data_IF_810255582217
#
_entry.id   IF_810255582217
#
_cell.length_a   1.000
_cell.length_b   1.000
_cell.length_c   1.000
_cell.angle_alpha   90.00
_cell.angle_beta   90.00
_cell.angle_gamma   90.00
#
_symmetry.space_group_name_H-M   'P 1'
#
loop_
_entity.id
_entity.type
_entity.pdbx_description
1 polymer ?
#
# COMPACT_ATOMS: atom_id res chain seq x y z
N UNK A 1 -9.81 -1.91 19.20
CA UNK A 1 -10.86 -2.65 19.09
C UNK A 1 -11.02 -3.52 19.60
N UNK A 2 -12.50 -4.08 19.70
CA UNK A 2 -13.04 -5.04 20.34
C UNK A 2 -13.27 -4.67 21.91
N UNK A 3 -13.38 -3.28 21.91
CA UNK A 3 -13.43 -2.39 23.02
C UNK A 3 -12.19 -2.34 23.94
N UNK A 4 -10.86 -2.47 23.47
CA UNK A 4 -9.77 -2.48 24.26
C UNK A 4 -9.05 -1.18 22.64
N UNK A 5 -8.43 -0.42 24.08
CA UNK A 5 -7.38 0.70 23.33
C UNK A 5 -6.05 -0.11 22.25
N UNK A 6 -5.89 0.35 21.96
CA UNK A 6 -4.73 0.31 20.30
C UNK A 6 -3.43 1.23 20.28
N UNK A 7 -4.12 2.58 19.76
CA UNK A 7 -3.60 3.36 19.98
C UNK A 7 -2.42 3.88 21.27
N UNK A 8 -1.48 4.28 21.39
CA UNK A 8 -0.45 4.63 22.34
C UNK A 8 -0.18 2.90 23.16
N UNK A 9 -0.58 1.70 23.15
CA UNK A 9 -0.42 1.00 23.59
C UNK A 9 0.53 -0.08 23.01
N UNK A 10 0.73 -0.97 23.85
CA UNK A 10 2.09 -2.07 23.06
C UNK A 10 1.33 -3.33 22.18
N UNK A 11 -0.55 -2.99 21.95
CA UNK A 11 -1.10 -4.40 21.13
C UNK A 11 -0.41 -3.56 20.01
N UNK A 12 -0.73 -2.36 19.52
CA UNK A 12 0.15 -1.68 18.67
C UNK A 12 1.05 -2.22 17.41
N UNK A 13 2.02 -3.17 18.23
CA UNK A 13 3.01 -2.77 17.85
C UNK A 13 3.09 -4.22 16.90
N UNK A 14 2.13 -5.22 17.02
CA UNK A 14 1.93 -6.38 16.30
C UNK A 14 0.59 -6.17 15.31
N UNK A 15 0.10 -7.29 14.57
CA UNK A 15 -0.94 -6.92 14.07
C UNK A 15 -2.79 -6.77 14.94
N UNK A 16 -3.13 -5.81 15.09
CA UNK A 16 -4.14 -5.16 16.50
C UNK A 16 -5.85 -6.11 15.58
N UNK A 17 -5.97 -6.35 14.41
CA UNK A 17 -6.92 -7.30 14.18
C UNK A 17 -6.74 -8.35 13.64
N UNK A 18 -6.89 -9.84 14.06
CA UNK A 18 -6.54 -11.44 13.66
C UNK A 18 -7.82 -11.61 13.10
N UNK A 19 -7.85 -12.49 12.12
CA UNK A 19 -8.58 -13.07 11.59
C UNK A 19 -10.22 -12.35 10.91
N UNK A 20 -9.74 -11.47 10.33
CA UNK A 20 -10.27 -10.68 8.99
C UNK A 20 -11.05 -11.05 8.16
N UNK A 21 -10.63 -12.50 7.51
CA UNK A 21 -11.20 -13.07 6.37
C UNK A 21 -12.73 -13.98 7.07
N UNK A 22 -12.47 -14.52 8.36
CA UNK A 22 -13.40 -15.37 9.17
C UNK A 22 -14.40 -14.58 10.42
N UNK A 23 -14.06 -13.58 10.23
CA UNK A 23 -14.94 -12.68 11.37
C UNK A 23 -15.35 -11.62 10.64
N UNK A 24 -16.64 -11.29 10.62
CA UNK A 24 -17.35 -9.87 9.38
C UNK A 24 -17.42 -8.62 10.55
N UNK A 25 -16.92 -9.03 11.51
CA UNK A 25 -17.26 -7.33 13.01
C UNK A 25 -15.52 -7.21 12.31
N UNK A 26 -14.85 -7.75 12.63
CA UNK A 26 -13.07 -7.42 12.31
C UNK A 26 -12.85 -6.70 10.90
N UNK A 27 -13.55 -7.65 9.97
CA UNK A 27 -13.68 -7.05 8.35
C UNK A 27 -13.86 -5.42 9.20
N UNK A 28 -15.35 -5.47 9.06
CA UNK A 28 -15.81 -4.08 9.49
C UNK A 28 -15.22 -2.69 10.42
N UNK A 29 -14.50 -3.71 11.29
CA UNK A 29 -13.36 -2.79 11.78
C UNK A 29 -12.00 -2.25 11.06
N UNK A 30 -12.02 -3.34 10.33
CA UNK A 30 -10.74 -2.74 9.14
C UNK A 30 -11.04 -2.07 7.74
N UNK A 31 -11.93 -2.38 7.88
CA UNK A 31 -12.60 -1.20 6.59
C UNK A 31 -13.05 0.30 7.11
N UNK A 32 -13.41 0.45 8.39
CA UNK A 32 -13.35 2.07 9.02
C UNK A 32 -12.22 2.60 9.11
N UNK A 33 -11.32 1.87 9.78
CA UNK A 33 -9.80 1.65 9.61
C UNK A 33 -9.16 2.58 8.26
N UNK A 34 -9.61 1.80 7.41
CA UNK A 34 -8.49 2.15 6.28
C UNK A 34 -9.53 3.31 5.64
N UNK A 35 -10.68 3.08 5.61
CA UNK A 35 -11.73 4.01 5.22
C UNK A 35 -11.19 6.14 6.04
N UNK A 36 -10.25 5.71 7.05
CA UNK A 36 -9.94 6.64 7.89
C UNK A 36 -9.20 7.65 6.75
N UNK A 37 -8.33 6.36 5.93
CA UNK A 37 -7.29 7.58 5.48
C UNK A 37 -8.10 8.37 3.99
N UNK A 38 -9.10 8.13 3.70
CA UNK A 38 -9.91 8.63 2.28
C UNK A 38 -9.40 8.11 1.52
N UNK A 39 -9.08 7.24 1.31
CA UNK A 39 -8.34 6.75 0.30
C UNK A 39 -8.93 6.91 -1.59
N UNK A 40 -10.09 7.69 -1.62
CA UNK A 40 -10.45 8.67 -2.67
C UNK A 40 -9.67 10.32 -2.90
N UNK A 41 -9.03 10.62 -1.83
CA UNK A 41 -8.01 11.74 -1.80
C UNK A 41 -6.85 11.32 -2.31
N UNK A 42 -6.38 10.35 -2.09
CA UNK A 42 -4.78 10.19 -2.22
C UNK A 42 -4.63 9.06 -3.61
N UNK A 43 -6.08 8.10 -4.03
CA UNK A 43 -5.09 7.60 -5.19
C UNK A 43 -6.46 8.21 -6.36
N UNK A 44 -5.50 8.03 -7.54
CA UNK A 44 -7.04 8.22 -9.03
C UNK A 44 -7.85 6.96 -8.94
N UNK A 45 -8.16 7.45 -10.32
CA UNK A 45 -9.23 6.30 -10.66
C UNK A 45 -8.57 4.76 -11.02
N UNK A 46 -7.15 4.93 -11.48
CA UNK A 46 -6.74 3.56 -11.75
C UNK A 46 -6.00 3.09 -10.55
N UNK A 47 -6.10 3.72 -9.30
CA UNK A 47 -5.33 3.32 -8.00
C UNK A 47 -3.70 3.73 -7.90
N UNK A 48 -3.40 5.12 -8.97
CA UNK A 48 -1.98 5.15 -8.82
C UNK A 48 -2.31 7.09 -7.92
N UNK A 49 -1.23 6.97 -6.88
CA UNK A 49 -0.95 8.10 -6.14
C UNK A 49 -1.17 9.67 -7.08
N UNK A 50 -1.90 9.99 -5.98
CA UNK A 50 -2.38 12.11 -6.67
C UNK A 50 -1.43 12.69 -7.12
N UNK A 51 -0.95 13.59 -8.35
CA UNK A 51 0.31 14.16 -8.51
C UNK A 51 0.58 15.02 -6.74
N UNK A 52 -0.43 15.32 -6.24
CA UNK A 52 -0.07 16.16 -5.00
C UNK A 52 0.64 15.48 -3.98
N UNK A 53 0.48 14.21 -3.79
CA UNK A 53 0.61 13.48 -2.77
C UNK A 53 2.35 12.98 -3.53
N UNK A 54 3.06 13.43 -4.82
CA UNK A 54 4.24 12.55 -5.13
C UNK A 54 4.82 14.36 -5.03
N UNK A 55 4.47 15.46 -5.16
CA UNK A 55 5.21 16.50 -5.46
C UNK A 55 6.17 16.98 -4.21
N UNK A 56 5.69 16.29 -3.01
CA UNK A 56 6.61 16.11 -1.72
C UNK A 56 7.84 15.06 -1.62
N UNK A 57 7.92 14.32 -2.72
CA UNK A 57 8.66 13.19 -3.15
C UNK A 57 10.03 13.46 -3.70
N UNK A 58 11.40 13.44 -3.09
CA UNK A 58 12.54 14.14 -3.99
C UNK A 58 12.78 12.79 -5.44
N UNK A 59 13.09 13.69 -6.58
CA UNK A 59 12.96 13.26 -7.32
C UNK A 59 14.91 12.19 -7.37
N UNK A 60 15.00 11.00 -8.10
CA UNK A 60 16.48 10.32 -8.53
C UNK A 60 17.04 9.59 -6.99
N UNK A 61 18.10 10.18 -7.31
CA UNK A 61 18.83 9.29 -6.27
C UNK A 61 19.44 10.13 -4.91
N UNK A 62 18.44 11.00 -4.90
CA UNK A 62 17.52 11.87 -3.51
C UNK A 62 16.51 10.75 -2.89
N UNK A 63 16.41 10.28 -3.09
CA UNK A 63 14.97 9.02 -2.81
C UNK A 63 15.98 8.36 -1.96
N UNK A 64 15.23 7.58 -0.90
CA UNK A 64 15.61 7.05 0.14
C UNK A 64 16.49 5.62 -0.23
N UNK A 65 15.43 5.27 -0.84
CA UNK A 65 15.31 4.14 -1.40
C UNK A 65 16.40 3.76 -2.85
N UNK A 66 16.82 4.80 -3.35
CA UNK A 66 17.32 5.25 -5.01
C UNK A 66 18.83 5.87 -4.44
N UNK A 67 19.73 6.25 -3.23
CA UNK A 67 19.97 6.94 -2.81
C UNK A 67 21.81 5.87 -2.84
N UNK A 68 23.14 6.03 -3.48
CA UNK A 68 24.25 5.37 -3.33
C UNK A 68 24.68 5.13 -2.19
N UNK A 69 24.49 6.06 -1.32
CA UNK A 69 25.26 6.13 0.10
C UNK A 69 24.19 4.92 1.12
N UNK A 70 23.07 4.42 0.90
CA UNK A 70 22.19 3.28 0.97
C UNK A 70 22.19 2.36 0.90
N UNK A 71 22.83 1.44 1.68
CA UNK A 71 23.43 0.03 1.56
C UNK A 71 21.57 -0.18 1.55
N UNK A 72 21.35 -0.87 -0.09
CA UNK A 72 20.11 -1.22 -0.41
C UNK A 72 20.81 -2.92 -0.16
N UNK A 73 20.72 -3.68 0.90
CA UNK A 73 20.51 -4.81 1.18
C UNK A 73 19.46 -5.38 0.06
N UNK A 74 19.93 -5.16 -1.07
CA UNK A 74 19.58 -6.24 -2.33
C UNK A 74 20.21 -7.65 -1.81
N UNK A 75 19.48 -8.28 -1.73
CA UNK A 75 19.71 -9.71 -1.10
C UNK A 75 20.39 -10.43 -2.09
N UNK A 76 21.60 -10.18 -1.78
CA UNK A 76 23.09 -11.28 -1.92
C UNK A 76 22.44 -12.54 -0.75
N UNK A 77 21.73 -13.01 -1.60
CA UNK A 77 21.61 -14.67 -1.91
C UNK A 77 22.50 -14.99 -2.96
N UNK A 78 22.86 -15.96 -3.27
CA UNK A 78 23.61 -16.64 -4.04
C UNK A 78 23.06 -16.80 -5.76
N UNK A 79 21.81 -15.95 -5.70
CA UNK A 79 21.34 -15.59 -7.03
C UNK A 79 21.05 -13.86 -7.60
N UNK A 80 22.17 -13.56 -7.76
CA UNK A 80 22.25 -12.21 -8.40
C UNK A 80 21.61 -12.10 -9.76
N UNK A 81 21.20 -11.60 -10.28
CA UNK A 81 21.11 -11.11 -11.96
C UNK A 81 21.97 -10.50 -12.18
N UNK A 82 22.91 -11.14 -13.54
CA UNK A 82 24.19 -10.43 -14.28
C UNK A 82 23.42 -8.76 -14.85
N UNK A 83 24.46 -7.93 -14.66
CA UNK A 83 24.55 -6.88 -15.28
C UNK A 83 23.96 -6.64 -16.58
N UNK A 84 22.83 -5.91 -16.46
CA UNK A 84 22.21 -5.76 -18.06
C UNK A 84 21.98 -4.42 -18.36
N UNK A 85 22.81 -3.52 -18.99
CA UNK A 85 22.65 -2.07 -19.12
C UNK A 85 21.49 -2.26 -20.45
N UNK A 86 20.63 -0.86 -20.09
CA UNK A 86 19.34 -0.56 -20.69
C UNK A 86 18.54 0.65 -19.96
N UNK A 87 18.89 1.96 -19.99
CA UNK A 87 17.51 3.31 -19.39
C UNK A 87 16.59 3.24 -21.18
N UNK A 88 15.60 2.69 -20.95
CA UNK A 88 14.54 2.18 -21.79
C UNK A 88 13.25 2.78 -21.66
N UNK A 89 12.51 3.51 -21.91
CA UNK A 89 11.31 4.28 -21.72
C UNK A 89 10.54 2.99 -22.51
N UNK A 90 10.06 1.91 -21.95
CA UNK A 90 9.24 0.74 -22.19
C UNK A 90 8.32 0.54 -20.93
N UNK A 91 6.82 0.85 -22.23
CA UNK A 91 5.52 0.60 -21.49
C UNK A 91 5.80 -1.03 -21.35
N UNK A 92 5.13 -1.17 -19.77
CA UNK A 92 4.99 -2.64 -19.51
C UNK A 92 4.05 -2.53 -18.46
N UNK A 93 2.65 -3.48 -18.95
CA UNK A 93 1.84 -3.82 -18.66
C UNK A 93 2.29 -4.60 -17.99
N UNK A 94 2.28 -5.13 -16.12
CA UNK A 94 2.66 -6.18 -15.83
C UNK A 94 1.84 -6.13 -14.28
N UNK A 95 1.05 -6.68 -14.07
CA UNK A 95 -0.01 -7.51 -13.28
C UNK A 95 -1.06 -7.56 -13.30
N UNK A 96 -1.86 -9.02 -14.23
CA UNK A 96 -3.36 -9.46 -14.69
C UNK A 96 -3.82 -10.07 -12.92
N UNK A 97 -3.63 -9.44 -11.85
CA UNK A 97 -4.42 -9.37 -10.97
C UNK A 97 -5.73 -8.54 -11.34
N UNK A 98 -7.04 -8.86 -10.73
CA UNK A 98 -7.66 -8.47 -10.89
C UNK A 98 -8.02 -7.06 -10.01
N UNK A 99 -7.70 -5.78 -10.58
CA UNK A 99 -7.90 -4.56 -10.08
C UNK A 99 -8.93 -3.96 -9.73
N UNK A 100 -9.51 -3.98 -8.50
CA UNK A 100 -10.52 -3.50 -7.90
C UNK A 100 -10.55 -1.93 -8.11
N UNK A 101 -11.15 -1.66 -8.48
CA UNK A 101 -11.56 -0.28 -8.37
C UNK A 101 -11.57 0.16 -7.20
N UNK A 102 -11.25 1.64 -6.49
CA UNK A 102 -11.52 2.36 -5.26
C UNK A 102 -13.03 2.46 -5.17
N UNK A 103 -13.55 2.09 -6.39
CA UNK A 103 -14.94 2.23 -6.19
C UNK A 103 -15.69 1.48 -5.33
N UNK A 104 -15.31 -0.04 -5.50
CA UNK A 104 -15.50 -1.16 -5.00
C UNK A 104 -15.78 -0.82 -3.26
N UNK A 105 -14.73 -0.22 -2.68
CA UNK A 105 -15.47 0.21 -1.05
C UNK A 105 -16.50 0.89 -0.93
N UNK A 106 -16.88 2.18 -1.86
CA UNK A 106 -18.43 2.58 -1.87
C UNK A 106 -19.16 1.89 -1.79
N UNK A 107 -19.85 0.17 -2.39
CA UNK A 107 -20.71 -0.21 -2.76
C UNK A 107 -21.44 -1.26 -1.59
N UNK A 108 -21.43 -0.86 -0.30
CA UNK A 108 -22.66 -1.09 0.68
C UNK A 108 -23.19 -0.77 1.49
N UNK A 109 -24.07 0.29 -0.12
CA UNK A 109 -25.19 1.12 0.20
C UNK A 109 -26.46 0.73 -0.07
N UNK A 110 -27.63 0.29 0.60
CA UNK A 110 -28.84 -0.52 -0.20
C UNK A 110 -29.08 -1.79 0.16
N UNK A 111 -29.47 -2.54 1.45
CA UNK A 111 -30.58 -3.13 1.12
C UNK A 111 -31.65 -3.00 1.91
N UNK A 112 -32.99 -2.52 2.60
CA UNK A 112 -33.71 -2.13 3.62
C UNK A 112 -33.88 -3.17 4.57
#
# INVERSE_FOLDING_TARGET
MDGKPVGGTWRAHQVPLDQVGDNPEHLAQLEAWLRSYRPEELFDEHGRPTPQLLACIPDGQRRIGANPHRPVTTGAGPFGPAAGTGCGAGSQDRNPAPRLPVALLAATRSRT
#
